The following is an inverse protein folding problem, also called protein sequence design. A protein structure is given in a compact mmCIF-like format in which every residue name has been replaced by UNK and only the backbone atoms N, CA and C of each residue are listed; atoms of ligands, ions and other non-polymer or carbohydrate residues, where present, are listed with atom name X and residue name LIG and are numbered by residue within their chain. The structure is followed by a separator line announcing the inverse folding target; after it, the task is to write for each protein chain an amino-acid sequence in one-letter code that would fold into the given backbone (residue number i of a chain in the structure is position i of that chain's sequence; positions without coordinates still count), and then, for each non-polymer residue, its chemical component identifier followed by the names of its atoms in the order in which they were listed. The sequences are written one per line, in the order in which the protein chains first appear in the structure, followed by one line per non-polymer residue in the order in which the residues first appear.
data_IF_544515318142
#
_entry.id   IF_544515318142
#
_cell.length_a   1.000
_cell.length_b   1.000
_cell.length_c   1.000
_cell.angle_alpha   90.00
_cell.angle_beta   90.00
_cell.angle_gamma   90.00
#
_symmetry.space_group_name_H-M   'P 1'
#
loop_
_entity.id
_entity.type
_entity.pdbx_description
1 polymer ?
#
# COMPACT_ATOMS: atom_id res chain seq x y z
N UNK A 1 9.83 32.91 -10.37
CA UNK A 1 10.26 31.92 -11.15
C UNK A 1 9.88 30.44 -10.47
N UNK A 2 9.02 29.84 -11.22
CA UNK A 2 7.96 28.51 -11.07
C UNK A 2 9.26 27.45 -11.22
N UNK A 3 9.18 26.75 -10.11
CA UNK A 3 10.55 25.51 -9.92
C UNK A 3 9.65 24.87 -10.57
N UNK A 4 10.57 24.08 -11.91
CA UNK A 4 10.30 22.98 -12.40
C UNK A 4 11.09 21.68 -11.09
N UNK A 5 9.94 21.65 -11.11
CA UNK A 5 10.28 20.09 -10.20
C UNK A 5 10.11 19.07 -10.99
N UNK A 6 11.61 18.41 -11.12
CA UNK A 6 11.88 16.88 -12.33
C UNK A 6 11.11 16.07 -11.36
N UNK A 7 10.26 15.70 -11.51
CA UNK A 7 9.40 14.25 -10.97
C UNK A 7 10.15 13.55 -10.76
N UNK A 8 10.75 12.88 -9.92
CA UNK A 8 11.53 11.61 -10.08
C UNK A 8 11.03 10.28 -10.31
N UNK A 9 11.65 9.29 -11.01
CA UNK A 9 10.75 8.06 -11.16
C UNK A 9 10.04 7.50 -10.67
N UNK A 10 10.05 7.40 -9.04
CA UNK A 10 9.21 7.19 -7.89
C UNK A 10 7.76 7.72 -8.39
N UNK A 11 8.08 8.87 -8.01
CA UNK A 11 6.33 9.88 -8.06
C UNK A 11 6.11 9.71 -9.34
N UNK A 12 6.85 9.44 -10.56
CA UNK A 12 5.71 8.73 -11.51
C UNK A 12 5.26 7.86 -11.74
N UNK A 13 5.84 6.96 -11.39
CA UNK A 13 5.07 5.23 -11.03
C UNK A 13 3.91 5.69 -9.88
N UNK A 14 4.24 6.07 -8.66
CA UNK A 14 3.41 6.02 -7.48
C UNK A 14 2.17 7.22 -7.89
N UNK A 15 2.48 8.10 -8.75
CA UNK A 15 1.27 9.26 -8.75
C UNK A 15 2.04 10.26 -7.59
N UNK A 16 2.21 9.76 -6.73
CA UNK A 16 2.36 10.92 -5.56
C UNK A 16 3.82 11.50 -4.61
N UNK A 17 4.09 12.36 -4.46
CA UNK A 17 5.25 13.02 -3.74
C UNK A 17 5.84 12.14 -2.85
N UNK A 18 7.16 11.72 -2.78
CA UNK A 18 7.90 11.21 -2.19
C UNK A 18 7.45 11.49 -0.52
N UNK A 19 7.45 10.35 0.33
CA UNK A 19 6.92 10.27 1.91
C UNK A 19 7.80 11.18 1.97
N UNK A 20 7.30 12.24 3.16
CA UNK A 20 8.18 13.03 4.30
C UNK A 20 8.02 12.43 5.37
N UNK A 21 8.84 13.21 6.25
CA UNK A 21 9.44 12.82 7.61
C UNK A 21 8.28 12.37 8.51
N UNK A 22 6.93 13.12 8.57
CA UNK A 22 5.67 12.91 9.01
C UNK A 22 5.37 11.41 8.79
N UNK A 23 4.68 11.44 7.28
CA UNK A 23 4.43 10.35 6.48
C UNK A 23 4.91 9.12 7.08
N UNK A 24 5.96 9.16 7.12
CA UNK A 24 7.17 8.07 7.47
C UNK A 24 6.82 7.38 8.88
N UNK A 25 6.84 8.30 9.83
CA UNK A 25 6.71 8.22 10.85
C UNK A 25 5.22 7.75 11.21
N UNK A 26 4.10 8.60 10.85
CA UNK A 26 2.83 7.67 10.91
C UNK A 26 2.81 6.24 10.25
N UNK A 27 2.49 6.05 9.10
CA UNK A 27 3.13 5.15 8.11
C UNK A 27 3.56 3.84 9.28
N UNK A 28 4.85 4.22 9.40
CA UNK A 28 5.75 3.07 10.75
C UNK A 28 4.68 2.84 12.16
N UNK A 29 4.29 3.51 12.19
CA UNK A 29 3.44 3.15 13.96
C UNK A 29 2.61 3.01 13.17
N UNK A 30 1.44 2.97 12.58
CA UNK A 30 0.48 2.22 12.04
C UNK A 30 0.66 0.97 11.75
N UNK A 31 1.68 0.46 10.73
CA UNK A 31 2.54 -0.49 10.36
C UNK A 31 2.13 -1.65 11.15
N UNK A 32 3.43 -0.81 12.34
CA UNK A 32 4.05 -1.77 13.37
C UNK A 32 2.77 -2.31 14.55
N UNK A 33 1.64 -1.72 14.73
CA UNK A 33 0.29 -1.82 15.84
C UNK A 33 -0.24 -2.65 15.15
N UNK A 34 -0.40 -2.43 13.40
CA UNK A 34 -1.28 -3.87 13.03
C UNK A 34 -0.35 -4.97 12.71
N UNK A 35 0.94 -5.04 12.58
CA UNK A 35 1.34 -5.93 12.55
C UNK A 35 1.05 -6.95 13.52
N UNK A 36 1.61 -6.44 15.07
CA UNK A 36 1.72 -6.61 16.50
C UNK A 36 0.61 -7.40 16.81
N UNK A 37 -0.53 -6.71 16.27
CA UNK A 37 -1.95 -7.62 16.64
C UNK A 37 -2.35 -8.50 16.13
N UNK A 38 -1.99 -8.54 14.66
CA UNK A 38 -2.93 -9.00 13.33
C UNK A 38 -2.07 -9.96 12.08
N UNK A 39 -0.57 -10.08 13.00
CA UNK A 39 -0.07 -10.76 11.95
C UNK A 39 -0.21 -12.37 11.29
N UNK A 40 -1.04 -13.16 12.53
CA UNK A 40 -1.30 -14.52 12.00
C UNK A 40 -2.88 -14.42 11.19
N UNK A 41 -3.07 -13.03 10.75
CA UNK A 41 -4.67 -13.32 9.93
C UNK A 41 -4.38 -12.62 8.75
N UNK A 42 -3.19 -11.47 8.85
CA UNK A 42 -3.51 -10.67 7.35
C UNK A 42 -1.85 -10.32 7.39
N UNK A 43 -1.62 -10.28 6.35
CA UNK A 43 0.26 -9.76 5.70
C UNK A 43 -0.35 -8.38 5.22
N UNK A 44 0.98 -7.79 5.69
CA UNK A 44 0.81 -5.35 5.56
C UNK A 44 2.09 -5.70 4.86
N UNK A 45 1.40 -4.80 3.50
CA UNK A 45 2.40 -4.48 2.46
C UNK A 45 2.28 -2.72 2.63
N UNK A 46 3.57 -2.26 2.71
CA UNK A 46 3.76 -1.19 2.34
C UNK A 46 4.50 -0.37 0.77
N UNK A 47 3.97 0.36 0.40
CA UNK A 47 4.22 1.19 -0.69
C UNK A 47 4.24 0.16 -2.19
N UNK A 48 3.47 -0.88 -1.57
CA UNK A 48 3.24 -1.21 -2.85
C UNK A 48 2.38 -1.18 -4.24
N UNK A 49 3.00 -1.06 -5.42
CA UNK A 49 2.06 -0.74 -6.75
C UNK A 49 1.04 -2.04 -6.59
N UNK A 50 -0.57 -1.25 -7.18
CA UNK A 50 -1.66 -1.99 -7.79
C UNK A 50 -1.84 -1.59 -9.13
N UNK A 51 -2.00 -2.94 -9.43
CA UNK A 51 -3.26 -2.68 -10.99
C UNK A 51 -4.24 -3.68 -11.18
N UNK A 52 -5.46 -3.09 -10.68
CA UNK A 52 -6.86 -3.57 -10.10
C UNK A 52 -7.60 -3.35 -11.78
N UNK A 53 -6.91 -3.69 -12.38
CA UNK A 53 -7.78 -3.82 -14.15
C UNK A 53 -7.50 -2.87 -14.45
N UNK A 54 -6.68 -1.55 -14.56
CA UNK A 54 -6.60 -0.42 -15.21
C UNK A 54 -6.69 0.65 -13.96
N UNK A 55 -6.98 0.25 -12.71
CA UNK A 55 -6.43 1.71 -11.88
C UNK A 55 -5.46 0.84 -11.01
N UNK A 56 -4.58 2.14 -11.51
CA UNK A 56 -3.25 1.98 -11.19
C UNK A 56 -3.59 2.88 -9.31
N UNK A 57 -2.53 2.35 -8.68
CA UNK A 57 -1.95 3.16 -7.09
C UNK A 57 -1.20 2.30 -6.60
N UNK A 58 -0.79 3.11 -5.94
CA UNK A 58 0.43 2.79 -4.53
C UNK A 58 0.10 3.36 -3.38
N UNK A 59 -0.62 2.33 -2.00
CA UNK A 59 -1.20 3.19 -1.09
C UNK A 59 0.00 2.70 0.03
N UNK A 60 0.06 3.47 0.80
CA UNK A 60 1.05 3.94 2.31
C UNK A 60 0.87 2.25 2.90
N UNK A 61 -0.10 1.96 3.03
CA UNK A 61 -0.40 0.73 3.53
C UNK A 61 -1.68 -0.21 2.71
N UNK A 62 -1.20 -1.17 2.42
CA UNK A 62 -2.05 -2.57 1.80
C UNK A 62 -2.38 -3.83 3.41
N UNK A 63 -3.66 -3.85 2.85
CA UNK A 63 -3.75 -5.20 3.90
C UNK A 63 -3.92 -6.10 3.05
N UNK A 64 -3.81 -7.53 3.28
CA UNK A 64 -4.23 -8.64 2.80
C UNK A 64 -4.49 -9.71 3.53
N UNK A 65 -5.66 -11.01 3.23
CA UNK A 65 -5.61 -11.95 3.99
C UNK A 65 -4.27 -12.32 4.46
N UNK A 66 -3.60 -13.36 5.20
CA UNK A 66 -2.59 -13.78 5.45
C UNK A 66 -1.97 -14.64 4.25
N UNK A 67 -0.75 -14.26 3.80
CA UNK A 67 -0.13 -14.58 2.63
C UNK A 67 1.33 -15.30 2.46
N UNK A 68 1.91 -16.33 2.39
CA UNK A 68 3.21 -16.60 1.98
C UNK A 68 3.84 -15.79 1.33
N UNK A 69 5.25 -15.24 1.70
CA UNK A 69 5.63 -14.78 0.77
C UNK A 69 6.94 -15.60 0.78
N UNK A 70 7.36 -15.36 -0.44
CA UNK A 70 8.38 -16.07 -0.64
C UNK A 70 9.46 -14.98 -1.29
N UNK A 71 10.60 -15.00 -0.73
CA UNK A 71 11.59 -13.82 -1.01
C UNK A 71 12.58 -13.66 -2.08
N UNK A 72 12.13 -15.32 -2.47
CA UNK A 72 12.75 -15.51 -3.85
C UNK A 72 12.40 -15.14 -5.18
N UNK A 73 10.72 -14.83 -5.01
CA UNK A 73 9.98 -14.24 -6.30
C UNK A 73 9.42 -12.81 -5.91
N UNK A 74 9.95 -11.89 -6.63
CA UNK A 74 9.40 -10.52 -5.93
C UNK A 74 7.98 -10.03 -7.02
N UNK A 75 7.24 -10.05 -6.38
CA UNK A 75 5.89 -9.31 -7.24
C UNK A 75 5.75 -7.58 -7.35
N UNK A 76 6.33 -6.94 -8.42
CA UNK A 76 6.44 -5.84 -8.29
C UNK A 76 5.35 -4.93 -8.04
N UNK A 77 3.95 -5.91 -8.38
CA UNK A 77 2.33 -4.87 -9.10
C UNK A 77 1.65 -6.26 -8.51
N UNK A 78 0.64 -5.85 -7.52
CA UNK A 78 -0.01 -6.81 -7.05
C UNK A 78 -2.03 -6.89 -8.01
N UNK A 79 -2.15 -7.59 -8.71
CA UNK A 79 -3.40 -7.94 -9.27
C UNK A 79 -4.53 -7.94 -8.73
N UNK A 80 -4.24 -8.22 -7.37
CA UNK A 80 -5.89 -8.59 -6.37
C UNK A 80 -5.81 -7.54 -5.36
N UNK A 81 -7.13 -7.05 -5.07
CA UNK A 81 -7.17 -6.10 -4.36
C UNK A 81 -7.44 -6.16 -2.91
N UNK A 82 -6.50 -4.80 -2.10
CA UNK A 82 -6.24 -5.28 -0.73
C UNK A 82 -7.82 -5.36 -0.12
N UNK A 83 -7.43 -6.47 0.97
CA UNK A 83 -8.41 -6.75 1.97
C UNK A 83 -9.30 -5.33 2.26
N UNK A 84 -10.82 -5.64 1.52
CA UNK A 84 -11.61 -4.61 2.22
C UNK A 84 -12.55 -5.40 2.89
N UNK A 85 -12.96 -4.93 4.25
CA UNK A 85 -13.72 -5.71 5.11
C UNK A 85 -15.07 -5.36 4.15
N UNK A 86 -16.48 -6.42 3.77
CA UNK A 86 -17.62 -5.81 3.39
C UNK A 86 -18.07 -5.31 3.94
N UNK A 87 -18.68 -3.65 3.73
CA UNK A 87 -19.48 -3.32 4.47
C UNK A 87 -20.65 -3.97 3.92
N UNK A 88 -21.31 -4.41 4.52
CA UNK A 88 -23.04 -5.04 4.58
C UNK A 88 -23.85 -3.97 4.47
N UNK A 89 -23.79 -2.69 3.71
CA UNK A 89 -25.15 -2.12 3.57
C UNK A 89 -25.99 -3.12 4.19
N UNK A 90 -26.80 -3.36 5.45
CA UNK A 90 -28.28 -3.98 5.14
C UNK A 90 -29.21 -3.41 4.75
N UNK A 91 -29.78 -3.55 2.92
CA UNK A 91 -30.58 -3.03 2.61
C UNK A 91 -31.96 -3.33 3.35
N UNK A 92 -32.46 -2.00 3.66
CA UNK A 92 -33.20 -1.45 4.19
C UNK A 92 -34.72 -1.41 3.35
#
# INVERSE_FOLDING_TARGET
MEAVTEQSAYEQDSGKPKPGKVHAYIQLNIGFELKSRYKDRFTFLSEISLDLGGWWSVPDLAIYPKMTIDVRQDEMRMTTPPYIHPYRHAAR
#
